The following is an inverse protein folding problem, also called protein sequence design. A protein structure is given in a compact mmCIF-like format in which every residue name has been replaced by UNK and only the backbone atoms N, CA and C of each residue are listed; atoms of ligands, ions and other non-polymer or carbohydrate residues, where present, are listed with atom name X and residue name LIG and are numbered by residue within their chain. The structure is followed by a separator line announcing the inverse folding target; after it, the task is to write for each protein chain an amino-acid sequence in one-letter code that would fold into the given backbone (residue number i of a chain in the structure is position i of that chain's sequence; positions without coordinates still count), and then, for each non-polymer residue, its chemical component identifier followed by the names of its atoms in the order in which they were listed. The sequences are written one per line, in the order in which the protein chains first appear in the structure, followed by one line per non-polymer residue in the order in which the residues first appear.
data_IF_006715134228
#
_entry.id   IF_006715134228
#
_cell.length_a   1.000
_cell.length_b   1.000
_cell.length_c   1.000
_cell.angle_alpha   90.00
_cell.angle_beta   90.00
_cell.angle_gamma   90.00
#
_symmetry.space_group_name_H-M   'P 1'
#
loop_
_entity.id
_entity.type
_entity.pdbx_description
1 polymer ?
#
# COMPACT_ATOMS: atom_id res chain seq x y z
N UNK A 1 9.38 -0.32 -4.18
CA UNK A 1 9.33 -1.80 -4.74
C UNK A 1 7.16 -1.71 -4.85
N UNK A 2 6.82 -1.95 -6.03
CA UNK A 2 5.61 -1.98 -6.14
C UNK A 2 5.43 -3.80 -5.95
N UNK A 3 4.57 -3.89 -4.94
CA UNK A 3 3.89 -5.09 -4.95
C UNK A 3 2.45 -5.73 -4.84
N UNK A 4 2.20 -6.67 -5.51
CA UNK A 4 0.74 -7.48 -5.59
C UNK A 4 0.94 -8.73 -4.39
N UNK A 5 -0.15 -8.38 -3.93
CA UNK A 5 -0.70 -9.78 -3.14
C UNK A 5 -0.80 -10.61 -3.32
N UNK A 6 -0.06 -11.90 -2.49
CA UNK A 6 0.90 -13.25 -2.04
C UNK A 6 1.95 -13.11 -3.73
N UNK A 7 2.96 -13.22 -2.40
CA UNK A 7 4.21 -13.68 -2.81
C UNK A 7 4.64 -14.12 -2.39
N UNK A 8 5.12 -15.79 -2.54
CA UNK A 8 5.65 -17.03 -2.22
C UNK A 8 7.20 -16.90 -1.72
N UNK A 9 7.52 -15.06 -2.42
CA UNK A 9 9.32 -14.84 -1.98
C UNK A 9 9.09 -14.26 -0.86
N UNK A 10 9.95 -14.94 0.19
CA UNK A 10 10.51 -13.98 1.57
C UNK A 10 10.34 -12.73 1.86
N UNK A 11 11.24 -12.15 0.86
CA UNK A 11 11.75 -10.62 0.29
C UNK A 11 10.52 -9.46 -0.13
N UNK A 12 9.46 -10.27 -0.70
CA UNK A 12 8.42 -9.21 -0.97
C UNK A 12 7.27 -9.84 0.20
N UNK A 13 7.11 -10.88 0.93
CA UNK A 13 6.66 -11.08 1.99
C UNK A 13 6.57 -10.56 3.17
N UNK A 14 8.03 -9.75 3.31
CA UNK A 14 8.84 -8.98 4.39
C UNK A 14 8.22 -7.73 4.08
N UNK A 15 8.61 -7.03 2.92
CA UNK A 15 8.03 -5.89 2.60
C UNK A 15 6.23 -5.76 2.74
N UNK A 16 5.19 -6.22 2.33
CA UNK A 16 4.45 -6.41 2.97
C UNK A 16 3.84 -6.55 4.21
N UNK A 17 4.73 -7.40 4.88
CA UNK A 17 4.44 -6.95 6.17
C UNK A 17 4.73 -5.38 6.85
N UNK A 18 5.82 -5.31 6.64
CA UNK A 18 6.22 -3.63 6.59
C UNK A 18 5.19 -2.84 6.18
N UNK A 19 5.30 -2.79 5.20
CA UNK A 19 3.63 -1.33 4.43
C UNK A 19 2.67 -1.88 5.88
N UNK A 20 1.79 -3.22 5.93
CA UNK A 20 0.60 -3.60 6.22
C UNK A 20 1.15 -2.14 8.42
N UNK A 21 2.74 -2.95 8.72
CA UNK A 21 2.81 -1.97 10.05
C UNK A 21 2.51 -0.52 9.57
N UNK A 22 3.17 0.20 8.55
CA UNK A 22 3.37 1.29 8.52
C UNK A 22 1.61 1.82 8.79
N UNK A 23 0.69 1.18 7.60
CA UNK A 23 -0.31 1.66 7.16
C UNK A 23 -1.26 1.86 8.84
N UNK A 24 -1.17 0.85 9.22
CA UNK A 24 -2.15 0.57 10.26
C UNK A 24 -1.84 1.13 11.48
N UNK A 25 -0.43 1.70 11.53
CA UNK A 25 0.04 2.63 13.08
C UNK A 25 -0.45 3.63 12.28
N UNK A 26 -0.59 4.22 11.03
CA UNK A 26 -1.43 5.87 10.85
C UNK A 26 -2.43 6.06 10.63
N UNK A 27 -3.50 4.86 10.67
CA UNK A 27 -5.07 4.45 10.16
C UNK A 27 -5.68 3.67 11.34
N UNK A 28 -6.74 4.17 11.68
CA UNK A 28 -7.14 3.16 12.28
C UNK A 28 -8.20 2.04 11.37
N UNK A 29 -8.46 0.91 11.95
CA UNK A 29 -8.98 0.33 11.17
C UNK A 29 -10.43 0.47 10.32
N UNK A 30 -10.59 -0.49 9.00
CA UNK A 30 -11.45 0.22 8.33
C UNK A 30 -12.78 -1.02 8.49
N UNK A 31 -13.54 -0.80 9.72
CA UNK A 31 -14.39 -1.94 9.75
C UNK A 31 -15.59 -2.11 8.98
N UNK A 32 -15.55 -3.35 8.07
CA UNK A 32 -16.24 -3.85 7.57
C UNK A 32 -17.87 -3.76 8.28
N UNK A 33 -18.80 -3.37 8.04
CA UNK A 33 -20.36 -3.46 9.03
C UNK A 33 -20.97 -4.46 8.80
N UNK A 34 -20.99 -5.54 7.64
CA UNK A 34 -21.56 -6.44 7.45
C UNK A 34 -20.72 -7.89 8.54
N UNK A 35 -19.65 -7.50 8.06
CA UNK A 35 -18.43 -9.18 8.46
C UNK A 35 -18.22 -8.23 10.16
N UNK A 36 -17.88 -7.37 10.50
CA UNK A 36 -16.64 -6.80 11.75
C UNK A 36 -15.50 -7.08 11.50
N UNK A 37 -15.03 -7.14 10.55
CA UNK A 37 -13.64 -7.10 9.91
C UNK A 37 -12.63 -6.02 9.61
N UNK A 38 -11.83 -5.89 9.59
CA UNK A 38 -10.79 -4.50 8.97
C UNK A 38 -10.40 -5.02 7.76
N UNK A 39 -11.09 -4.36 7.20
CA UNK A 39 -10.54 -4.34 5.76
C UNK A 39 -9.36 -3.70 4.88
N UNK A 40 -8.02 -3.21 5.59
CA UNK A 40 -6.83 -2.75 5.72
C UNK A 40 -5.90 -3.59 5.28
N UNK A 41 -6.33 -5.21 6.23
CA UNK A 41 -5.09 -6.38 6.12
C UNK A 41 -5.25 -6.41 4.55
N UNK A 42 -6.75 -6.70 4.15
CA UNK A 42 -7.65 -7.01 3.19
C UNK A 42 -6.61 -6.44 1.69
N UNK A 43 -6.76 -5.21 1.49
CA UNK A 43 -6.34 -3.77 0.80
C UNK A 43 -5.10 -4.24 0.97
N UNK A 44 -3.92 -4.17 1.53
CA UNK A 44 -2.83 -4.03 1.75
C UNK A 44 -1.87 -5.82 1.43
N UNK A 45 -3.06 -6.60 1.18
CA UNK A 45 -2.60 -7.78 0.49
C UNK A 45 -3.52 -8.29 -0.80
N UNK A 46 -4.22 -8.10 -1.29
CA UNK A 46 -4.90 -7.62 -2.28
C UNK A 46 -6.30 -8.41 -2.40
N UNK A 47 -6.42 -9.09 -1.01
CA UNK A 47 -7.63 -10.03 -1.14
C UNK A 47 -8.75 -9.39 -1.14
N UNK A 48 -9.91 -10.74 -1.86
CA UNK A 48 -11.12 -10.12 -1.46
C UNK A 48 -12.02 -10.68 -0.33
N UNK A 49 -13.51 -9.95 -0.24
CA UNK A 49 -14.40 -11.18 0.52
C UNK A 49 -15.37 -10.64 -0.83
N UNK A 50 -16.50 -11.72 -0.10
CA UNK A 50 -17.72 -11.45 -1.36
C UNK A 50 -18.31 -10.51 -1.44
N UNK A 51 -18.28 -9.04 -0.71
CA UNK A 51 -18.75 -7.77 -0.82
C UNK A 51 -18.14 -6.80 -1.32
N UNK A 52 -16.67 -6.90 -0.83
CA UNK A 52 -15.62 -6.40 -1.23
C UNK A 52 -13.76 -6.82 -1.99
N UNK A 53 -14.23 -6.26 -3.41
CA UNK A 53 -13.13 -6.52 -4.15
C UNK A 53 -11.66 -6.01 -4.16
N UNK A 54 -10.52 -6.14 -3.61
CA UNK A 54 -9.35 -5.83 -3.30
C UNK A 54 -8.51 -6.50 -4.36
N UNK A 55 -8.55 -7.08 -5.09
CA UNK A 55 -7.64 -8.42 -5.99
C UNK A 55 -6.51 -7.37 -6.68
N UNK A 56 -6.86 -6.11 -7.49
CA UNK A 56 -6.25 -5.43 -8.30
C UNK A 56 -5.73 -4.08 -7.27
N UNK A 57 -5.66 -4.21 -5.67
CA UNK A 57 -4.50 -3.10 -4.96
C UNK A 57 -3.75 -3.38 -5.25
N UNK A 58 -2.48 -2.23 -5.20
CA UNK A 58 -1.25 -2.92 -5.25
C UNK A 58 -0.93 -2.04 -4.08
N UNK A 59 0.72 -2.70 -3.20
CA UNK A 59 1.04 -1.94 -2.39
C UNK A 59 2.78 -1.42 -2.77
N UNK A 60 2.78 -0.37 -2.80
CA UNK A 60 3.76 0.01 -3.15
C UNK A 60 5.07 0.91 -1.20
N UNK A 61 5.95 0.31 -1.41
CA UNK A 61 6.77 0.42 -0.36
C UNK A 61 8.08 1.19 -0.60
N UNK A 62 8.38 2.31 0.19
CA UNK A 62 9.55 3.20 -0.25
C UNK A 62 10.50 2.74 0.88
N UNK A 63 11.82 2.25 0.39
CA UNK A 63 12.62 2.46 1.45
C UNK A 63 13.90 3.24 1.95
N UNK A 64 14.00 3.77 2.55
CA UNK A 64 15.99 4.84 2.93
C UNK A 64 16.48 3.92 3.43
N UNK A 65 18.01 3.98 3.38
CA UNK A 65 18.91 3.23 4.05
C UNK A 65 18.64 1.51 4.05
N UNK A 66 17.96 0.72 3.23
CA UNK A 66 17.25 -0.51 3.45
C UNK A 66 16.36 -0.60 4.18
N UNK A 67 15.44 0.72 4.96
CA UNK A 67 14.68 0.81 5.65
C UNK A 67 13.28 1.25 5.12
N UNK A 68 12.04 0.55 5.48
CA UNK A 68 10.84 0.85 5.13
C UNK A 68 10.28 1.87 5.71
N UNK A 69 9.80 2.97 5.55
CA UNK A 69 9.81 4.59 5.85
C UNK A 69 8.68 4.78 5.34
N UNK A 70 8.24 4.76 3.81
CA UNK A 70 6.43 5.22 3.50
C UNK A 70 5.95 3.83 2.74
N UNK A 71 4.82 3.98 2.87
CA UNK A 71 3.94 2.74 1.83
C UNK A 71 2.92 3.47 1.95
N UNK A 72 2.24 2.84 0.28
CA UNK A 72 0.79 3.01 -0.24
C UNK A 72 0.18 2.05 -0.51
N UNK A 73 -1.45 1.68 -0.62
CA UNK A 73 -2.11 1.51 -1.23
C UNK A 73 -3.00 1.91 -2.04
N UNK A 74 -2.87 1.65 -3.54
CA UNK A 74 -3.10 1.97 -4.67
C UNK A 74 -4.28 1.02 -5.33
N UNK A 75 -5.08 1.84 -6.56
CA UNK A 75 -5.63 0.92 -7.56
C UNK A 75 -5.28 1.84 -8.87
N UNK A 76 -4.54 1.16 -10.13
CA UNK A 76 -4.95 1.77 -11.42
C UNK A 76 -6.03 1.66 -12.17
N UNK A 77 -6.57 2.28 -12.49
CA UNK A 77 -7.72 2.59 -13.59
C UNK A 77 -7.20 2.77 -15.26
N UNK A 78 -6.79 2.16 -15.81
CA UNK A 78 -6.81 1.76 -17.25
C UNK A 78 -5.44 2.59 -17.36
N UNK A 79 -4.83 3.34 -17.98
CA UNK A 79 -3.24 3.63 -18.04
C UNK A 79 -2.95 5.16 -17.51
N UNK A 80 -3.41 5.81 -16.62
CA UNK A 80 -3.60 7.18 -16.68
C UNK A 80 -4.13 7.76 -15.25
N UNK A 81 -5.02 6.48 -14.33
CA UNK A 81 -5.58 7.20 -13.01
C UNK A 81 -5.21 6.48 -12.02
N UNK A 82 -4.78 6.71 -11.36
CA UNK A 82 -4.66 5.47 -9.59
C UNK A 82 -5.56 6.28 -8.32
N UNK A 83 -6.21 5.39 -8.16
CA UNK A 83 -6.67 6.02 -6.38
C UNK A 83 -5.42 5.46 -5.64
N UNK A 84 -5.11 6.17 -4.80
CA UNK A 84 -4.36 5.64 -3.43
C UNK A 84 -5.21 5.84 -2.25
N UNK A 85 -6.17 5.01 -1.61
CA UNK A 85 -7.06 4.99 -0.35
C UNK A 85 -6.21 5.16 0.25
N UNK A 86 -4.72 4.57 0.84
CA UNK A 86 -4.29 4.82 1.85
C UNK A 86 -2.59 5.06 1.39
N UNK A 87 -2.41 6.16 2.33
CA UNK A 87 -0.77 6.52 2.23
C UNK A 87 -0.61 6.82 3.35
N UNK A 88 1.15 6.50 3.83
CA UNK A 88 1.31 6.19 5.09
C UNK A 88 3.09 6.78 5.37
N UNK A 89 3.58 7.48 5.98
CA UNK A 89 5.21 7.97 6.03
C UNK A 89 4.98 7.61 8.10
N UNK A 90 5.98 6.54 8.16
CA UNK A 90 6.76 6.38 9.43
C UNK A 90 6.94 7.48 10.20
N UNK A 91 6.76 7.44 11.71
CA UNK A 91 6.29 8.95 12.39
C UNK A 91 7.80 9.16 12.76
N UNK A 92 8.75 8.49 12.90
CA UNK A 92 9.89 8.81 12.20
C UNK A 92 10.90 9.36 11.49
N UNK A 93 10.01 8.91 10.11
CA UNK A 93 10.35 9.34 8.83
C UNK A 93 9.74 10.63 8.56
N UNK A 94 8.75 11.19 8.93
CA UNK A 94 7.92 11.97 8.18
C UNK A 94 8.65 13.47 8.31
N UNK A 95 8.24 14.64 7.82
CA UNK A 95 8.78 15.66 6.95
C UNK A 95 9.91 15.39 6.24
N UNK A 96 10.72 14.02 5.59
CA UNK A 96 11.70 13.91 5.27
C UNK A 96 11.75 13.87 3.51
N UNK A 97 10.48 14.32 3.09
CA UNK A 97 9.83 14.04 1.50
C UNK A 97 9.74 12.59 1.19
N UNK A 98 9.58 11.39 1.94
CA UNK A 98 9.82 10.24 1.36
C UNK A 98 8.22 10.05 0.81
N UNK A 99 7.28 10.72 1.51
CA UNK A 99 5.58 10.80 0.59
C UNK A 99 5.83 11.41 -0.79
N UNK A 100 6.57 12.29 -0.90
CA UNK A 100 6.92 13.00 -1.99
C UNK A 100 7.45 12.05 -3.01
N UNK A 101 8.18 11.89 -2.57
CA UNK A 101 9.07 10.46 -3.66
C UNK A 101 8.22 9.26 -4.05
N UNK A 102 7.36 8.47 -3.07
CA UNK A 102 6.37 8.09 -3.30
C UNK A 102 5.53 8.41 -3.74
N UNK A 103 5.26 9.43 -4.62
CA UNK A 103 3.84 10.17 -5.43
C UNK A 103 4.62 9.92 -6.86
N UNK A 104 5.74 10.84 -6.96
CA UNK A 104 6.89 11.04 -7.93
C UNK A 104 6.83 9.48 -8.76
N UNK A 105 7.06 8.41 -8.45
CA UNK A 105 7.23 7.39 -8.35
C UNK A 105 6.16 6.52 -8.94
N UNK A 106 5.18 7.27 -8.40
CA UNK A 106 3.78 6.06 -8.67
C UNK A 106 3.07 7.16 -9.95
N UNK A 107 3.36 8.53 -10.43
CA UNK A 107 3.52 9.11 -11.41
C UNK A 107 3.77 8.40 -12.46
N UNK A 108 5.32 8.83 -12.09
CA UNK A 108 6.39 8.01 -13.02
C UNK A 108 6.29 6.42 -13.80
N UNK A 109 5.78 5.72 -13.00
CA UNK A 109 4.92 4.50 -13.39
C UNK A 109 3.45 4.46 -14.26
N UNK A 110 2.36 5.87 -14.15
CA UNK A 110 1.56 6.27 -14.62
C UNK A 110 1.81 6.43 -15.82
N UNK A 111 2.82 7.66 -16.40
CA UNK A 111 3.34 8.14 -17.21
C UNK A 111 3.89 7.16 -18.07
N UNK A 112 4.48 6.05 -18.01
CA UNK A 112 4.80 4.91 -18.77
C UNK A 112 3.56 3.57 -19.10
N UNK A 113 2.98 4.07 -18.89
CA UNK A 113 1.70 3.08 -18.91
C UNK A 113 0.89 2.64 -19.68
#
# INVERSE_FOLDING_TARGET
ALLKGDSGDGTKGKLLRDAHRIITLSFDPIMDLATGKDLVPLMVYSKGTADHDFSNMLCVVVCHDGKPVCSAVLRVFGRHLAEMPLVATDHAARRQGHCRALVIAVEQILARA
#
